data_IF_255552931030
#
_entry.id   IF_255552931030
#
_cell.length_a   1.000
_cell.length_b   1.000
_cell.length_c   1.000
_cell.angle_alpha   90.00
_cell.angle_beta   90.00
_cell.angle_gamma   90.00
#
_symmetry.space_group_name_H-M   'P 1'
#
loop_
_entity.id
_entity.type
_entity.pdbx_description
1 polymer ?
#
# COMPACT_ATOMS: atom_id res chain seq x y z
N UNK A 1 26.52 -7.11 -8.83
CA UNK A 1 25.58 -7.14 -9.30
C UNK A 1 25.16 -7.75 -10.62
N UNK A 2 23.83 -8.48 -9.93
CA UNK A 2 23.51 -9.78 -11.32
C UNK A 2 22.76 -8.63 -12.66
N UNK A 3 22.68 -8.86 -13.60
CA UNK A 3 22.42 -8.57 -15.02
C UNK A 3 21.92 -9.70 -15.81
N UNK A 4 20.82 -9.70 -16.18
CA UNK A 4 20.05 -10.97 -17.03
C UNK A 4 19.84 -10.61 -18.00
N UNK A 5 20.11 -10.91 -19.30
CA UNK A 5 19.10 -10.95 -20.67
C UNK A 5 18.80 -11.84 -21.04
N UNK A 6 18.12 -11.77 -22.65
CA UNK A 6 17.45 -13.61 -22.88
C UNK A 6 18.17 -14.61 -23.34
N UNK A 7 19.83 -14.57 -23.12
CA UNK A 7 20.45 -15.65 -22.88
C UNK A 7 21.07 -15.97 -21.63
N UNK A 8 21.74 -14.85 -21.30
CA UNK A 8 22.87 -14.85 -20.41
C UNK A 8 22.29 -14.33 -19.14
N UNK A 9 23.11 -14.90 -17.79
CA UNK A 9 23.12 -14.51 -16.19
C UNK A 9 24.55 -13.84 -16.18
N UNK A 10 24.70 -12.34 -15.80
CA UNK A 10 25.93 -12.41 -15.69
C UNK A 10 25.84 -11.54 -14.25
N UNK A 11 27.15 -11.97 -13.58
CA UNK A 11 27.43 -11.67 -12.23
C UNK A 11 28.67 -10.65 -12.04
N UNK A 12 28.40 -9.23 -11.68
CA UNK A 12 29.57 -7.95 -11.58
C UNK A 12 29.90 -8.07 -10.58
N UNK A 13 31.63 -8.04 -9.62
CA UNK A 13 31.64 -7.97 -8.33
C UNK A 13 32.69 -6.99 -8.43
N UNK A 14 32.49 -5.71 -7.79
CA UNK A 14 33.37 -4.83 -7.18
C UNK A 14 33.72 -4.54 -5.58
N UNK A 15 34.61 -4.60 -5.19
CA UNK A 15 35.48 -4.44 -3.82
C UNK A 15 36.53 -4.76 -4.07
N UNK A 16 37.10 -4.05 -3.09
CA UNK A 16 38.59 -4.47 -2.42
C UNK A 16 39.30 -5.88 -1.88
N UNK A 17 40.22 -6.14 -1.52
CA UNK A 17 40.62 -7.65 -1.22
C UNK A 17 40.57 -7.63 -0.19
N UNK A 18 41.05 -6.33 0.82
CA UNK A 18 41.25 -6.36 2.31
C UNK A 18 40.38 -5.99 2.88
N UNK A 19 38.68 -6.26 2.27
CA UNK A 19 37.81 -5.42 2.77
C UNK A 19 37.35 -4.06 3.40
N UNK A 20 37.99 -2.92 2.80
CA UNK A 20 38.10 -2.18 2.92
C UNK A 20 36.82 -1.28 2.19
N UNK A 21 36.52 0.04 2.67
CA UNK A 21 35.62 0.48 2.21
C UNK A 21 36.16 0.99 0.51
N UNK A 22 35.06 0.82 0.06
CA UNK A 22 35.51 1.18 -1.37
C UNK A 22 34.82 2.81 -1.47
N UNK A 23 34.39 3.58 -0.67
CA UNK A 23 33.96 4.87 -1.34
C UNK A 23 32.92 4.93 -2.48
N UNK A 24 32.76 4.01 -2.59
CA UNK A 24 31.22 3.33 -3.89
C UNK A 24 29.76 3.19 -3.08
N UNK A 25 28.84 3.99 -3.39
CA UNK A 25 27.37 4.05 -3.04
C UNK A 25 26.69 3.12 -4.13
N UNK A 26 25.99 2.37 -2.95
CA UNK A 26 24.88 1.33 -4.26
C UNK A 26 25.65 0.48 -5.07
N UNK A 27 25.42 0.17 -6.23
CA UNK A 27 25.88 -0.79 -7.18
C UNK A 27 26.79 0.32 -8.16
N UNK A 28 26.66 1.36 -7.92
CA UNK A 28 27.74 1.98 -8.79
C UNK A 28 29.03 1.74 -9.31
N UNK A 29 29.80 1.18 -8.80
CA UNK A 29 30.96 0.49 -9.31
C UNK A 29 30.54 -0.29 -10.60
N UNK A 30 29.82 -1.60 -9.59
CA UNK A 30 29.64 -2.71 -10.26
C UNK A 30 28.84 -2.66 -11.58
N UNK A 31 27.29 -1.53 -11.30
CA UNK A 31 26.87 -1.21 -12.67
C UNK A 31 27.27 -0.70 -13.95
N UNK A 32 28.89 0.25 -13.16
CA UNK A 32 29.68 1.08 -14.45
C UNK A 32 30.00 0.12 -15.18
N UNK A 33 30.79 -0.93 -14.42
CA UNK A 33 31.46 -1.89 -15.00
C UNK A 33 30.56 -3.30 -15.98
N UNK A 34 29.05 -2.96 -15.95
CA UNK A 34 28.25 -4.32 -16.27
C UNK A 34 27.97 -3.13 -17.56
N UNK A 35 27.86 -1.76 -17.69
CA UNK A 35 27.47 -1.19 -18.50
C UNK A 35 28.24 -0.89 -19.78
N UNK A 36 29.90 -1.07 -19.27
CA UNK A 36 30.82 -1.39 -20.09
C UNK A 36 30.75 -2.82 -20.96
N UNK A 37 30.55 -3.88 -20.10
CA UNK A 37 30.01 -4.91 -20.39
C UNK A 37 29.31 -5.28 -21.64
N UNK A 38 28.27 -4.77 -21.23
CA UNK A 38 27.10 -4.63 -22.70
C UNK A 38 27.43 -4.17 -23.63
N UNK A 39 28.36 -2.74 -23.47
CA UNK A 39 28.52 -1.97 -25.06
C UNK A 39 29.45 -2.89 -25.55
N UNK A 40 30.40 -3.93 -25.11
CA UNK A 40 31.36 -4.69 -25.70
C UNK A 40 30.53 -6.34 -26.19
N UNK A 41 29.57 -6.47 -25.99
CA UNK A 41 28.95 -7.83 -26.04
C UNK A 41 27.87 -7.27 -27.00
N UNK A 42 27.17 -8.32 -27.13
CA UNK A 42 25.82 -8.22 -27.91
C UNK A 42 24.80 -9.08 -27.47
N UNK A 43 24.11 -8.06 -26.73
CA UNK A 43 23.00 -8.68 -25.35
C UNK A 43 21.69 -9.18 -26.13
N UNK A 44 21.20 -9.76 -26.12
CA UNK A 44 20.24 -10.53 -26.69
C UNK A 44 18.78 -9.70 -25.69
N UNK A 45 17.40 -8.53 -26.13
CA UNK A 45 16.49 -8.58 -25.29
C UNK A 45 15.93 -9.83 -24.63
N UNK A 46 15.75 -8.96 -23.36
CA UNK A 46 15.13 -10.08 -22.15
C UNK A 46 13.47 -9.43 -22.58
N UNK A 47 12.91 -10.55 -23.12
CA UNK A 47 11.31 -10.42 -23.23
C UNK A 47 10.92 -11.97 -22.52
N UNK A 48 9.53 -11.47 -21.75
CA UNK A 48 9.65 -12.04 -20.30
C UNK A 48 8.09 -12.44 -21.00
N UNK A 49 7.95 -14.20 -21.55
CA UNK A 49 6.82 -14.50 -21.32
C UNK A 49 6.24 -14.71 -20.32
N UNK A 50 4.96 -14.19 -20.14
CA UNK A 50 4.14 -14.72 -19.32
C UNK A 50 3.58 -16.05 -18.95
N UNK A 51 3.79 -16.46 -17.55
CA UNK A 51 3.90 -18.14 -17.23
C UNK A 51 2.44 -18.22 -17.20
N UNK A 52 1.84 -19.35 -16.43
CA UNK A 52 0.81 -19.89 -16.21
C UNK A 52 0.04 -18.95 -15.23
N UNK A 53 -1.34 -18.52 -14.95
CA UNK A 53 -1.54 -18.21 -13.38
C UNK A 53 -0.97 -16.98 -13.02
N UNK A 54 0.06 -16.24 -13.83
CA UNK A 54 -0.28 -14.57 -13.75
C UNK A 54 -1.22 -14.40 -14.65
N UNK A 55 -1.41 -13.18 -13.89
CA UNK A 55 -2.23 -11.90 -14.24
C UNK A 55 -2.34 -10.98 -14.61
N UNK A 56 -2.10 -9.96 -15.19
CA UNK A 56 -2.27 -8.06 -14.96
C UNK A 56 -3.36 -7.62 -14.41
N UNK A 57 -3.35 -7.36 -12.92
CA UNK A 57 -4.17 -6.24 -12.25
C UNK A 57 -3.87 -5.40 -11.74
N UNK A 58 -4.94 -4.21 -12.34
CA UNK A 58 -4.75 -2.75 -11.79
C UNK A 58 -5.02 -2.50 -10.39
N UNK A 59 -4.33 -1.56 -9.65
CA UNK A 59 -3.94 -1.53 -8.66
C UNK A 59 -4.38 -0.03 -8.47
N UNK A 60 -5.27 0.46 -7.31
CA UNK A 60 -5.25 1.80 -7.48
C UNK A 60 -3.88 2.74 -6.02
N UNK A 61 -3.93 3.83 -5.85
CA UNK A 61 -2.87 4.45 -5.25
C UNK A 61 -2.47 4.01 -3.71
N UNK A 62 -3.45 3.60 -3.28
CA UNK A 62 -3.70 3.23 -1.82
C UNK A 62 -3.49 1.55 -1.60
N UNK A 63 -3.06 0.80 -3.11
CA UNK A 63 -2.49 -0.66 -3.26
C UNK A 63 -3.41 -1.59 -3.40
N UNK A 64 -5.08 -0.93 -3.42
CA UNK A 64 -6.15 -1.88 -3.15
C UNK A 64 -6.07 -2.39 -4.95
N UNK A 65 -6.71 -3.69 -5.45
CA UNK A 65 -7.15 -3.91 -6.66
C UNK A 65 -8.10 -3.33 -7.31
N UNK A 66 -8.24 -2.70 -8.04
CA UNK A 66 -9.19 -2.26 -9.05
C UNK A 66 -9.71 -2.26 -10.05
N UNK A 67 -10.85 -3.77 -9.85
CA UNK A 67 -11.00 -4.27 -11.21
C UNK A 67 -12.29 -3.73 -12.15
N UNK A 68 -12.98 -2.69 -11.87
CA UNK A 68 -13.53 -1.98 -12.89
C UNK A 68 -12.99 -1.08 -13.71
N UNK A 69 -11.72 -1.13 -13.76
CA UNK A 69 -10.98 -0.02 -14.52
C UNK A 69 -10.56 0.97 -13.79
N UNK A 70 -9.57 2.11 -14.34
CA UNK A 70 -8.83 2.45 -13.87
C UNK A 70 -8.22 2.61 -12.53
N UNK A 71 -7.63 2.19 -12.67
CA UNK A 71 -6.32 1.79 -11.59
C UNK A 71 -5.17 2.24 -11.93
N UNK A 72 -4.51 3.16 -10.70
CA UNK A 72 -3.11 3.72 -11.27
C UNK A 72 -2.12 3.02 -11.64
N UNK A 73 -1.65 2.25 -11.25
CA UNK A 73 -0.98 0.93 -12.11
C UNK A 73 -1.53 -0.49 -12.03
N UNK A 74 -0.84 -1.10 -12.99
CA UNK A 74 -0.87 -2.90 -13.57
C UNK A 74 0.38 -3.32 -12.89
N UNK A 75 0.06 -4.24 -12.26
CA UNK A 75 0.46 -5.00 -11.59
C UNK A 75 0.81 -6.60 -11.97
N UNK A 76 1.82 -7.64 -12.30
CA UNK A 76 1.54 -8.53 -12.79
C UNK A 76 1.26 -9.24 -10.81
N UNK A 77 -0.03 -10.40 -11.20
CA UNK A 77 -0.13 -11.23 -9.82
C UNK A 77 -0.54 -12.67 -10.35
N UNK A 78 0.33 -13.47 -8.77
CA UNK A 78 -0.09 -14.89 -9.29
C UNK A 78 -1.27 -15.18 -8.86
N UNK A 79 -2.44 -15.56 -9.43
CA UNK A 79 -3.50 -16.28 -9.20
C UNK A 79 -4.39 -17.37 -10.38
N UNK A 80 -5.22 -17.58 -10.08
CA UNK A 80 -6.31 -18.63 -10.75
C UNK A 80 -7.83 -18.20 -10.65
N UNK A 81 -7.50 -16.96 -9.92
CA UNK A 81 -8.76 -16.85 -9.36
C UNK A 81 -8.95 -14.93 -9.18
N UNK A 82 -8.61 -14.57 -10.30
CA UNK A 82 -8.24 -12.73 -10.00
C UNK A 82 -10.01 -12.10 -9.59
N UNK A 83 -10.67 -12.70 -9.43
CA UNK A 83 -12.19 -12.26 -9.52
C UNK A 83 -12.41 -12.39 -7.83
N UNK A 84 -12.08 -13.42 -7.19
CA UNK A 84 -12.24 -13.48 -5.59
C UNK A 84 -10.80 -12.18 -5.00
N UNK A 85 -10.00 -11.99 -5.57
CA UNK A 85 -9.25 -10.88 -5.62
C UNK A 85 -9.71 -9.46 -5.15
N UNK A 86 -10.21 -9.19 -6.24
CA UNK A 86 -11.84 -8.12 -6.71
C UNK A 86 -12.44 -7.74 -5.63
N UNK A 87 -12.88 -8.81 -5.00
CA UNK A 87 -14.18 -8.91 -4.23
C UNK A 87 -13.79 -9.22 -3.02
N UNK A 88 -12.44 -9.10 -2.71
CA UNK A 88 -11.76 -8.95 -1.43
C UNK A 88 -11.38 -7.63 -1.18
N UNK A 89 -10.90 -6.58 -2.20
CA UNK A 89 -10.19 -5.56 -2.04
C UNK A 89 -11.53 -4.65 -2.12
N UNK A 90 -12.52 -4.53 -2.59
CA UNK A 90 -13.85 -3.85 -2.09
C UNK A 90 -13.80 -4.60 -0.67
N UNK A 91 -13.66 -4.84 0.21
CA UNK A 91 -14.67 -4.73 1.26
C UNK A 91 -13.25 -4.46 2.29
N UNK A 92 -12.03 -4.39 2.02
CA UNK A 92 -10.87 -3.26 2.70
C UNK A 92 -11.15 -2.19 2.60
N UNK A 93 -11.21 -1.72 1.21
CA UNK A 93 -11.42 -0.64 0.92
C UNK A 93 -12.58 0.13 1.77
N UNK A 94 -13.31 -0.24 2.06
CA UNK A 94 -14.83 0.13 2.68
C UNK A 94 -14.81 0.64 4.04
N UNK A 95 -14.05 -0.80 4.81
CA UNK A 95 -13.49 -0.61 5.97
C UNK A 95 -12.70 0.35 6.56
N UNK A 96 -11.51 0.77 5.76
CA UNK A 96 -10.47 1.68 5.80
C UNK A 96 -11.31 3.29 5.93
N UNK A 97 -12.87 3.56 5.99
CA UNK A 97 -13.31 4.04 6.62
C UNK A 97 -14.41 4.03 7.93
N UNK A 98 -14.21 4.25 8.94
CA UNK A 98 -15.58 4.09 9.74
C UNK A 98 -16.73 4.95 9.57
N UNK A 99 -16.33 6.12 8.76
CA UNK A 99 -17.64 7.03 8.71
C UNK A 99 -18.11 6.91 7.39
N UNK A 100 -17.97 6.18 6.71
CA UNK A 100 -18.21 6.25 4.99
C UNK A 100 -19.97 5.47 5.12
N UNK A 101 -20.49 5.45 6.17
CA UNK A 101 -22.10 4.51 5.94
C UNK A 101 -22.72 5.69 6.16
N UNK A 102 -23.32 6.34 5.69
CA UNK A 102 -24.23 7.87 5.85
C UNK A 102 -25.09 7.41 4.39
N UNK A 103 -26.05 7.04 4.36
CA UNK A 103 -26.80 7.01 3.34
C UNK A 103 -27.32 8.22 2.60
N UNK A 104 -26.52 9.23 1.64
CA UNK A 104 -27.09 10.41 1.27
C UNK A 104 -28.70 10.21 0.74
N UNK A 105 -29.18 10.59 1.53
CA UNK A 105 -30.74 11.00 1.00
C UNK A 105 -31.62 11.25 2.54
N UNK A 106 -32.10 12.02 3.33
CA UNK A 106 -32.79 12.84 3.68
C UNK A 106 -32.75 14.77 4.12
N UNK A 107 -33.49 15.44 3.22
CA UNK A 107 -33.47 16.64 3.47
C UNK A 107 -33.83 16.89 5.17
N UNK A 108 -33.96 18.03 5.59
CA UNK A 108 -34.42 18.32 7.24
C UNK A 108 -35.56 18.71 6.48
N UNK A 109 -36.58 18.55 6.69
CA UNK A 109 -38.05 19.64 6.65
C UNK A 109 -38.41 20.15 7.78
N UNK A 110 -38.14 20.88 8.05
CA UNK A 110 -38.71 22.14 9.13
C UNK A 110 -40.28 21.85 9.63
N UNK A 111 -40.24 21.77 11.34
CA UNK A 111 -41.75 21.25 11.45
C UNK A 111 -41.55 21.80 12.92
N UNK A 112 -42.76 23.40 13.43
CA UNK A 112 -42.68 23.72 14.48
C UNK A 112 -42.97 23.36 16.09
N UNK A 113 -42.27 23.49 17.40
CA UNK A 113 -42.86 23.37 18.22
C UNK A 113 -44.05 23.10 18.79
N UNK A 114 -44.68 21.54 20.15
CA UNK A 114 -44.68 22.20 21.17
C UNK A 114 -44.29 21.79 22.54
N UNK A 115 -44.16 22.52 23.39
CA UNK A 115 -43.76 22.18 24.79
C UNK A 115 -45.13 22.03 25.50
N UNK A 116 -45.30 21.63 26.99
CA UNK A 116 -45.18 22.38 28.06
C UNK A 116 -44.33 20.97 29.18
N UNK A 117 -42.99 21.87 29.81
CA UNK A 117 -42.93 21.81 31.31
C UNK A 117 -43.44 20.84 32.82
N UNK A 118 -41.97 20.84 33.14
CA UNK A 118 -42.04 20.52 34.66
C UNK A 118 -40.79 18.98 34.80
N UNK A 119 -39.85 19.23 35.50
CA UNK A 119 -39.34 19.93 36.86
C UNK A 119 -38.44 19.50 37.52
N UNK A 120 -37.09 20.31 37.80
CA UNK A 120 -36.06 20.55 38.85
C UNK A 120 -34.99 19.40 38.82
N UNK A 121 -34.07 20.38 38.54
CA UNK A 121 -32.19 20.55 39.21
C UNK A 121 -31.75 19.81 40.04
N UNK A 122 -30.55 19.13 40.24
CA UNK A 122 -29.22 19.97 39.35
C UNK A 122 -27.88 19.30 38.55
N UNK A 123 -27.24 20.11 37.82
CA UNK A 123 -25.92 19.74 37.24
C UNK A 123 -24.85 19.08 38.11
N UNK A 124 -24.72 17.80 37.56
CA UNK A 124 -22.49 18.01 37.79
C UNK A 124 -22.25 17.95 36.30
N UNK A 125 -21.18 18.74 36.29
CA UNK A 125 -20.18 18.87 35.18
C UNK A 125 -18.82 17.69 35.61
N UNK A 126 -19.01 16.97 34.23
CA UNK A 126 -18.33 15.94 33.98
C UNK A 126 -17.77 16.77 32.99
N UNK A 127 -16.42 17.52 33.96
CA UNK A 127 -15.00 17.94 33.10
C UNK A 127 -15.46 16.45 31.39
N UNK A 128 -15.00 16.67 30.36
CA UNK A 128 -14.20 15.78 29.58
C UNK A 128 -12.63 15.13 30.26
N UNK A 129 -12.91 14.06 30.40
CA UNK A 129 -11.62 13.16 30.21
C UNK A 129 -11.40 12.42 29.23
N UNK A 130 -11.42 13.40 28.27
CA UNK A 130 -10.79 12.34 26.81
C UNK A 130 -9.44 11.90 26.92
N UNK A 131 -9.19 11.00 27.59
CA UNK A 131 -8.30 9.80 27.41
C UNK A 131 -9.01 8.44 28.09
N UNK A 132 -9.13 7.65 26.79
CA UNK A 132 -9.66 6.55 26.00
C UNK A 132 -9.06 5.23 27.51
N UNK A 133 -9.53 4.66 27.86
CA UNK A 133 -9.04 3.82 28.67
C UNK A 133 -7.79 2.46 28.59
N UNK A 134 -7.52 2.58 27.10
CA UNK A 134 -6.24 1.83 26.52
C UNK A 134 -5.27 2.10 27.33
N UNK A 135 -5.05 3.51 27.08
CA UNK A 135 -3.68 4.09 26.81
C UNK A 135 -3.29 3.81 28.86
N UNK A 136 -3.66 3.15 29.94
CA UNK A 136 -3.70 2.89 31.37
C UNK A 136 -3.21 1.49 30.81
N UNK A 137 -3.32 0.78 30.54
CA UNK A 137 -3.01 -0.82 30.11
C UNK A 137 -1.80 -0.96 29.39
N UNK A 138 -1.58 0.15 28.62
CA UNK A 138 -0.18 0.32 27.75
C UNK A 138 1.26 0.98 28.83
N UNK A 139 0.90 1.67 29.86
CA UNK A 139 2.11 2.94 30.21
C UNK A 139 1.84 2.31 31.93
N UNK A 140 1.34 1.02 32.35
CA UNK A 140 1.05 1.24 34.07
C UNK A 140 2.48 1.94 34.42
N UNK A 141 2.45 2.46 35.70
CA UNK A 141 3.23 3.19 36.65
C UNK A 141 4.18 2.48 37.25
N UNK A 142 5.10 2.68 37.49
CA UNK A 142 6.31 2.16 38.56
C UNK A 142 5.28 1.46 39.81
#
# INVERSE_FOLDING_TARGET
MPGVDGREVTITWVGRDNNQPTKLYGASGAMSLYQRYLANQSPIPLDLTQPEDIVDMSVNGAGYFQCSGGGDRVLPVWTTNPSALCQQSQQEEQSANPFSQTPAGQQPQQQPQQQPQQQQQPAQEQKSDGVAGWIKDMFGSN
#
